data_IF_027731594376
#
_entry.id   IF_027731594376
#
_cell.length_a   1.000
_cell.length_b   1.000
_cell.length_c   1.000
_cell.angle_alpha   90.00
_cell.angle_beta   90.00
_cell.angle_gamma   90.00
#
_symmetry.space_group_name_H-M   'P 1'
#
loop_
_entity.id
_entity.type
_entity.pdbx_description
1 polymer ?
#
# COMPACT_ATOMS: atom_id res chain seq x y z
N UNK A 1 -4.44 9.06 22.03
CA UNK A 1 -3.94 9.58 20.67
C UNK A 1 -3.58 8.37 20.01
N UNK A 2 -4.21 8.18 18.36
CA UNK A 2 -3.42 7.14 17.95
C UNK A 2 -2.33 6.98 17.35
N UNK A 3 -1.90 6.06 18.63
CA UNK A 3 0.30 5.62 17.84
C UNK A 3 -0.26 4.73 17.21
N UNK A 4 0.66 5.04 15.79
CA UNK A 4 0.23 3.64 14.86
C UNK A 4 1.77 2.80 15.64
N UNK A 5 2.98 2.99 16.66
CA UNK A 5 3.55 2.02 17.33
C UNK A 5 2.78 1.15 18.22
N UNK A 6 1.36 1.72 18.62
CA UNK A 6 0.81 0.35 19.51
C UNK A 6 -0.18 -0.62 18.35
N UNK A 7 -0.18 -0.66 17.34
CA UNK A 7 -1.01 -1.03 16.40
C UNK A 7 -0.44 -2.51 16.20
N UNK A 8 0.89 -2.59 16.62
CA UNK A 8 1.14 -3.95 16.26
C UNK A 8 1.78 -4.66 15.17
N UNK A 9 1.83 -3.44 14.57
CA UNK A 9 2.39 -3.76 13.10
C UNK A 9 4.15 -4.06 13.64
N UNK A 10 4.61 -4.88 12.17
CA UNK A 10 5.95 -5.24 12.44
C UNK A 10 6.53 -3.55 11.75
N UNK A 11 7.20 -2.95 12.41
CA UNK A 11 7.75 -1.82 12.42
C UNK A 11 8.83 -1.37 12.89
N UNK A 12 10.04 -0.03 12.22
CA UNK A 12 10.98 0.46 13.74
C UNK A 12 10.72 1.57 13.72
N UNK A 13 11.53 2.22 14.26
CA UNK A 13 11.52 3.98 14.62
C UNK A 13 11.08 4.78 13.27
N UNK A 14 11.63 4.15 12.15
CA UNK A 14 11.35 4.78 11.01
C UNK A 14 10.23 4.39 10.11
N UNK A 15 9.43 3.30 10.64
CA UNK A 15 8.34 3.11 9.22
C UNK A 15 7.79 1.70 9.66
N UNK A 16 7.24 1.51 8.55
CA UNK A 16 6.54 -0.24 9.12
C UNK A 16 6.60 -0.71 7.57
N UNK A 17 7.32 -2.12 8.12
CA UNK A 17 7.74 -3.03 6.90
C UNK A 17 6.76 -3.34 6.35
N UNK A 18 6.61 -3.51 4.60
CA UNK A 18 5.93 -3.88 3.59
C UNK A 18 6.75 -5.00 3.12
N UNK A 19 5.68 -5.99 2.32
CA UNK A 19 5.79 -6.61 1.01
C UNK A 19 5.67 -5.90 -0.26
N UNK A 20 6.42 -6.61 -1.60
CA UNK A 20 6.43 -5.78 -2.83
C UNK A 20 4.65 -5.55 -2.92
N UNK A 21 4.01 -6.19 -2.42
CA UNK A 21 2.21 -5.62 -3.02
C UNK A 21 1.72 -4.50 -1.29
N UNK A 22 2.64 -4.07 -0.96
CA UNK A 22 2.39 -3.24 0.04
C UNK A 22 1.84 -3.30 1.56
N UNK A 23 1.33 -4.68 1.39
CA UNK A 23 0.79 -5.42 2.67
C UNK A 23 1.79 -5.45 3.97
N UNK A 24 1.02 -4.93 4.98
CA UNK A 24 2.11 -5.07 6.52
C UNK A 24 1.89 -6.40 6.87
N UNK A 25 2.63 -6.65 7.98
CA UNK A 25 2.48 -7.97 8.81
C UNK A 25 0.64 -8.25 8.76
N UNK A 26 -0.15 -7.10 9.71
CA UNK A 26 -1.76 -7.17 9.66
C UNK A 26 -2.46 -7.40 8.29
N UNK A 27 -2.60 -8.60 8.29
CA UNK A 27 -3.72 -8.80 7.01
C UNK A 27 -5.29 -7.88 7.00
N UNK A 28 -5.06 -7.38 5.87
CA UNK A 28 -6.15 -6.40 5.28
C UNK A 28 -5.31 -4.63 5.18
N UNK A 29 -4.25 -4.82 6.04
CA UNK A 29 -3.89 -3.23 6.46
C UNK A 29 -2.57 -3.31 5.78
N UNK A 30 -2.44 -2.08 4.32
CA UNK A 30 -1.47 -1.71 3.68
C UNK A 30 -0.59 -0.33 4.43
N UNK A 31 0.39 0.15 3.64
CA UNK A 31 0.80 1.20 3.74
C UNK A 31 1.82 1.58 2.36
N UNK A 32 1.49 3.15 2.11
CA UNK A 32 2.17 3.74 0.73
C UNK A 32 3.18 5.08 1.98
N UNK A 33 3.93 5.38 0.93
CA UNK A 33 4.40 6.74 1.12
C UNK A 33 5.78 6.40 2.05
N UNK A 34 5.99 7.65 2.75
CA UNK A 34 7.42 8.22 3.52
C UNK A 34 7.37 7.12 4.77
N UNK A 35 6.34 6.48 5.19
CA UNK A 35 6.31 5.65 6.12
C UNK A 35 6.43 4.50 5.95
N UNK A 36 6.65 3.80 4.92
CA UNK A 36 6.82 1.94 4.20
C UNK A 36 8.40 2.10 4.60
N UNK A 37 8.59 0.07 4.92
CA UNK A 37 9.69 0.43 4.39
C UNK A 37 10.21 -1.32 4.08
N UNK A 38 11.14 -0.93 2.89
CA UNK A 38 11.59 -2.55 1.99
C UNK A 38 12.63 -1.85 1.25
N UNK A 39 13.09 -3.08 1.03
CA UNK A 39 14.37 -3.13 -0.15
C UNK A 39 14.92 -1.95 -0.93
N UNK A 40 15.53 -1.10 -0.87
CA UNK A 40 15.92 -0.21 -2.06
C UNK A 40 14.78 1.21 -2.02
N UNK A 41 13.57 1.42 -1.42
CA UNK A 41 12.89 1.98 -1.13
C UNK A 41 13.60 3.69 -1.13
N UNK A 42 13.34 4.57 -1.72
CA UNK A 42 13.86 5.76 -1.76
C UNK A 42 12.57 6.67 -1.32
N UNK A 43 12.85 7.53 -0.84
CA UNK A 43 11.80 8.83 0.39
C UNK A 43 11.47 10.02 -0.58
N UNK A 44 10.61 9.88 -1.83
CA UNK A 44 10.52 10.77 -3.24
C UNK A 44 8.43 10.70 -2.68
N UNK A 45 8.59 11.85 -3.41
CA UNK A 45 6.55 11.98 -4.00
C UNK A 45 6.51 10.92 -4.90
N UNK A 46 7.44 11.13 -6.02
CA UNK A 46 7.15 9.85 -7.37
C UNK A 46 6.95 8.67 -6.66
N UNK A 47 7.39 7.91 -5.62
CA UNK A 47 7.59 6.53 -5.08
C UNK A 47 6.44 6.60 -4.39
N UNK A 48 5.77 7.19 -3.54
CA UNK A 48 5.00 7.14 -3.08
C UNK A 48 3.76 7.16 -4.14
N UNK A 49 3.60 7.85 -5.17
CA UNK A 49 2.97 7.46 -5.99
C UNK A 49 2.92 6.05 -6.62
N UNK A 50 3.95 5.64 -6.63
CA UNK A 50 3.53 4.29 -7.06
C UNK A 50 3.36 3.29 -6.51
N UNK A 51 3.58 3.25 -5.04
CA UNK A 51 3.10 2.62 -3.89
C UNK A 51 1.70 2.59 -4.01
N UNK A 52 1.19 4.19 -3.76
CA UNK A 52 -0.10 4.15 -3.50
C UNK A 52 -1.13 3.03 -4.25
N UNK A 53 -1.24 3.05 -5.75
CA UNK A 53 -1.98 2.36 -6.87
C UNK A 53 -1.44 0.81 -6.46
N UNK A 54 -0.51 0.41 -5.81
CA UNK A 54 -0.08 -1.05 -5.44
C UNK A 54 -0.94 -1.11 -4.23
N UNK A 55 -0.78 -0.56 -3.47
CA UNK A 55 -1.65 -1.16 -1.52
C UNK A 55 -3.24 -0.61 -2.14
N UNK A 56 -4.05 -0.09 -3.22
CA UNK A 56 -5.61 0.13 -3.21
C UNK A 56 -5.34 -0.57 -3.81
N UNK A 57 -5.04 -1.60 -4.64
CA UNK A 57 -5.35 -2.20 -5.62
C UNK A 57 -5.40 -3.62 -4.85
N UNK A 58 -4.18 -4.34 -3.95
CA UNK A 58 -4.23 -5.41 -3.31
C UNK A 58 -5.06 -5.34 -2.09
N UNK A 59 -5.53 -4.05 -1.29
CA UNK A 59 -6.52 -3.78 -0.75
C UNK A 59 -7.85 -4.34 -0.77
N UNK A 60 -8.04 -3.69 -2.76
CA UNK A 60 -9.03 -4.13 -3.03
C UNK A 60 -9.66 -5.65 -3.09
N UNK A 61 -8.65 -6.33 -3.87
CA UNK A 61 -8.93 -7.50 -4.01
C UNK A 61 -8.37 -8.27 -2.57
N UNK A 62 -8.26 -7.74 -1.41
CA UNK A 62 -8.47 -8.53 -0.21
C UNK A 62 -10.04 -8.31 0.33
N UNK A 63 -10.36 -7.52 -0.13
CA UNK A 63 -11.99 -6.82 0.28
C UNK A 63 -12.70 -7.80 -0.40
N UNK A 64 -12.92 -7.52 -1.84
CA UNK A 64 -13.33 -8.16 -2.59
C UNK A 64 -12.23 -9.29 -3.77
N UNK A 65 -12.20 -10.45 -3.55
CA UNK A 65 -11.34 -11.32 -4.14
C UNK A 65 -11.66 -11.84 -5.26
N UNK A 66 -13.10 -11.43 -5.75
CA UNK A 66 -13.67 -11.59 -7.46
C UNK A 66 -12.92 -10.38 -8.53
N UNK A 67 -12.68 -9.16 -7.86
CA UNK A 67 -11.92 -8.24 -8.56
C UNK A 67 -10.14 -8.58 -8.86
N UNK A 68 -9.68 -8.08 -9.73
CA UNK A 68 -8.49 -8.50 -10.54
C UNK A 68 -7.34 -7.39 -9.15
N UNK A 69 -6.46 -7.69 -9.02
CA UNK A 69 -5.13 -6.46 -9.04
C UNK A 69 -4.76 -5.54 -9.98
N UNK A 70 -5.02 -6.32 -11.03
CA UNK A 70 -4.50 -5.33 -12.22
C UNK A 70 -5.56 -4.07 -12.55
N UNK A 71 -5.75 -3.24 -12.26
CA UNK A 71 -7.14 -2.20 -12.43
C UNK A 71 -6.84 -2.26 -14.42
N UNK A 72 -8.06 -2.13 -14.52
CA UNK A 72 -8.63 -1.80 -16.45
C UNK A 72 -7.85 0.08 -16.36
N UNK A 73 -7.64 0.37 -17.63
CA UNK A 73 -7.05 1.25 -18.58
C UNK A 73 -8.22 2.58 -17.89
N UNK A 74 -7.72 3.49 -17.29
CA UNK A 74 -7.70 4.29 -17.14
C UNK A 74 -9.02 5.39 -17.97
N UNK A 75 -8.41 5.65 -19.13
CA UNK A 75 -8.65 5.99 -20.09
C UNK A 75 -10.06 5.25 -21.04
N UNK A 76 -10.35 4.27 -20.50
CA UNK A 76 -11.77 3.23 -20.87
C UNK A 76 -12.65 3.57 -20.05
N UNK A 77 -12.63 3.75 -18.53
CA UNK A 77 -13.34 3.85 -17.99
C UNK A 77 -14.63 4.66 -17.59
N UNK A 78 -13.80 5.76 -18.03
CA UNK A 78 -14.66 7.04 -18.15
C UNK A 78 -15.21 7.90 -19.53
N UNK A 79 -16.72 7.48 -20.17
CA UNK A 79 -16.80 7.94 -21.16
C UNK A 79 -17.18 9.11 -21.16
N UNK A 80 -16.84 10.00 -22.33
CA UNK A 80 -17.37 11.44 -22.03
C UNK A 80 -18.91 11.44 -21.93
#
# INVERSE_FOLDING_TARGET
TLNIKDWGLKSTRQGVFVGSDMRTSIPGVYGCGDIVLYDGKVDLIATGFGEAPTAVNNALHFIDPKTRTQPAHSTSLFKE
#
